data_IF_475308602235
#
_entry.id   IF_475308602235
#
_cell.length_a   1.000
_cell.length_b   1.000
_cell.length_c   1.000
_cell.angle_alpha   90.00
_cell.angle_beta   90.00
_cell.angle_gamma   90.00
#
_symmetry.space_group_name_H-M   'P 1'
#
loop_
_entity.id
_entity.type
_entity.pdbx_description
1 polymer ?
#
# COMPACT_ATOMS: atom_id res chain seq x y z
N UNK A 1 -17.85 18.47 -7.24
CA UNK A 1 -17.80 16.96 -6.48
C UNK A 1 -17.36 17.37 -4.99
N UNK A 2 -18.02 16.31 -4.58
CA UNK A 2 -17.73 15.75 -2.95
C UNK A 2 -16.42 15.73 -2.38
N UNK A 3 -15.12 14.94 -3.29
CA UNK A 3 -14.14 14.90 -3.01
C UNK A 3 -12.83 15.28 -3.98
N UNK A 4 -12.69 16.09 -4.39
CA UNK A 4 -11.75 16.94 -5.55
C UNK A 4 -11.15 17.97 -4.46
N UNK A 5 -9.39 18.16 -4.48
CA UNK A 5 -9.23 18.97 -3.63
C UNK A 5 -8.65 20.21 -5.48
N UNK A 6 -8.52 20.98 -5.30
CA UNK A 6 -7.97 21.89 -6.02
C UNK A 6 -7.26 22.87 -5.46
N UNK A 7 -5.69 23.21 -5.65
CA UNK A 7 -4.56 23.79 -4.55
C UNK A 7 -4.83 24.78 -5.21
N UNK A 8 -4.83 26.10 -4.21
CA UNK A 8 -4.61 27.34 -5.18
C UNK A 8 -3.18 27.46 -5.62
N UNK A 9 -3.48 28.31 -6.84
CA UNK A 9 -1.84 28.67 -7.47
C UNK A 9 -1.28 27.54 -7.87
N UNK A 10 -1.66 26.29 -7.86
CA UNK A 10 -1.04 25.24 -8.48
C UNK A 10 -1.08 24.88 -10.15
N UNK A 11 0.12 24.79 -10.57
CA UNK A 11 0.89 24.26 -11.71
C UNK A 11 1.95 23.42 -11.93
N UNK A 12 1.33 22.49 -12.99
CA UNK A 12 2.73 21.90 -12.94
C UNK A 12 3.76 21.95 -13.66
N UNK A 13 5.11 21.77 -12.91
CA UNK A 13 6.60 22.47 -12.41
C UNK A 13 7.07 21.69 -14.02
N UNK A 14 6.46 20.06 -14.23
CA UNK A 14 6.99 19.62 -15.95
C UNK A 14 5.72 19.44 -16.70
N UNK A 15 5.99 19.81 -18.07
CA UNK A 15 4.83 19.51 -18.66
C UNK A 15 4.77 17.69 -19.02
N UNK A 16 4.19 17.51 -19.82
CA UNK A 16 3.41 16.06 -20.18
C UNK A 16 4.66 15.32 -20.37
N UNK A 17 5.76 15.25 -21.65
CA UNK A 17 6.65 14.69 -21.82
C UNK A 17 7.65 14.11 -20.57
N UNK A 18 8.27 15.42 -20.24
CA UNK A 18 9.09 15.56 -18.99
C UNK A 18 8.58 14.96 -17.28
N UNK A 19 7.29 14.86 -17.32
CA UNK A 19 6.49 14.21 -16.11
C UNK A 19 6.56 12.73 -16.39
N UNK A 20 6.78 12.13 -17.75
CA UNK A 20 6.91 10.60 -18.15
C UNK A 20 8.44 10.42 -17.80
N UNK A 21 9.19 11.17 -18.23
CA UNK A 21 10.60 10.99 -17.94
C UNK A 21 11.39 10.90 -16.63
N UNK A 22 10.27 11.94 -15.76
CA UNK A 22 10.42 12.09 -14.65
C UNK A 22 9.85 10.76 -13.31
N UNK A 23 8.64 10.31 -14.23
CA UNK A 23 8.01 8.99 -13.40
C UNK A 23 8.84 8.08 -13.62
N UNK A 24 9.74 7.78 -14.87
CA UNK A 24 10.69 6.78 -14.83
C UNK A 24 11.74 6.54 -13.96
N UNK A 25 12.39 7.40 -13.92
CA UNK A 25 13.71 8.20 -13.15
C UNK A 25 13.26 7.91 -11.85
N UNK A 26 11.68 8.21 -11.17
CA UNK A 26 11.20 7.84 -9.83
C UNK A 26 11.46 6.55 -9.50
N UNK A 27 10.45 5.79 -10.35
CA UNK A 27 10.60 4.53 -10.27
C UNK A 27 11.72 3.61 -10.25
N UNK A 28 12.51 4.09 -11.29
CA UNK A 28 13.88 3.01 -11.10
C UNK A 28 15.01 3.44 -10.41
N UNK A 29 14.95 4.52 -9.16
CA UNK A 29 15.76 4.78 -8.64
C UNK A 29 14.89 4.37 -7.02
N UNK A 30 13.72 4.35 -6.97
CA UNK A 30 12.90 3.83 -5.67
C UNK A 30 13.16 2.26 -5.87
N UNK A 31 12.87 1.50 -7.02
CA UNK A 31 12.47 -0.07 -6.83
C UNK A 31 14.12 -0.61 -6.64
N UNK A 32 15.33 0.14 -6.70
CA UNK A 32 16.49 -0.49 -6.85
C UNK A 32 16.84 -0.44 -5.59
N UNK A 33 16.74 1.05 -4.74
CA UNK A 33 17.06 1.22 -3.28
C UNK A 33 15.96 0.31 -2.50
N UNK A 34 14.83 0.02 -2.96
CA UNK A 34 13.95 -0.98 -1.95
C UNK A 34 14.46 -2.58 -1.97
N UNK A 35 15.05 -2.70 -3.15
CA UNK A 35 15.44 -4.76 -3.55
C UNK A 35 16.49 -4.38 -3.08
N UNK A 36 17.52 -3.47 -2.74
CA UNK A 36 18.96 -3.42 -2.16
C UNK A 36 18.59 -3.25 -0.38
N UNK A 37 17.70 -2.33 0.19
CA UNK A 37 17.71 -2.24 1.54
C UNK A 37 17.17 -3.96 2.01
N UNK A 38 16.22 -4.18 1.59
CA UNK A 38 15.56 -5.05 2.09
C UNK A 38 15.52 -6.89 1.27
N UNK A 39 16.54 -6.73 0.66
CA UNK A 39 17.53 -8.28 -0.04
C UNK A 39 16.05 -8.84 -0.81
N UNK A 40 15.92 -8.11 -1.70
CA UNK A 40 14.76 -8.45 -2.74
C UNK A 40 14.91 -8.73 -3.81
N UNK A 41 14.56 -9.91 -4.52
CA UNK A 41 14.78 -10.41 -6.23
C UNK A 41 13.20 -10.14 -7.02
N UNK A 42 13.44 -9.59 -7.85
CA UNK A 42 11.85 -9.09 -8.61
C UNK A 42 11.74 -10.39 -9.13
N UNK A 43 9.79 -10.98 -9.31
CA UNK A 43 9.77 -11.81 -9.69
C UNK A 43 8.89 -11.49 -10.43
N UNK A 44 8.17 -12.43 -11.58
CA UNK A 44 6.94 -12.44 -12.25
C UNK A 44 5.29 -13.06 -11.32
N UNK A 45 4.62 -11.96 -11.35
CA UNK A 45 3.66 -11.88 -10.33
C UNK A 45 1.80 -12.59 -11.62
N UNK A 46 0.84 -12.99 -11.00
CA UNK A 46 -0.38 -12.80 -11.72
C UNK A 46 -0.97 -11.52 -11.80
N UNK A 47 -1.10 -11.54 -12.88
CA UNK A 47 -2.50 -10.46 -13.24
C UNK A 47 -3.78 -11.09 -12.70
N UNK A 48 -4.38 -12.02 -12.74
CA UNK A 48 -5.72 -12.67 -12.26
C UNK A 48 -4.97 -14.18 -11.55
N UNK A 49 -6.02 -14.70 -10.88
CA UNK A 49 -6.12 -15.65 -10.26
C UNK A 49 -7.51 -16.75 -10.12
N UNK A 50 -7.43 -17.93 -9.61
CA UNK A 50 -8.62 -18.83 -9.07
C UNK A 50 -9.23 -18.21 -8.41
N UNK A 51 -10.40 -17.87 -8.16
CA UNK A 51 -11.24 -17.17 -6.92
C UNK A 51 -11.13 -18.32 -5.67
N UNK A 52 -11.09 -19.62 -6.10
CA UNK A 52 -11.16 -20.78 -5.26
C UNK A 52 -9.80 -20.79 -4.47
N UNK A 53 -8.86 -20.50 -4.75
CA UNK A 53 -7.29 -20.30 -4.34
C UNK A 53 -7.47 -20.27 -2.90
N UNK A 54 -7.83 -18.61 -2.86
CA UNK A 54 -7.65 -18.03 -1.49
C UNK A 54 -6.45 -16.74 -1.91
N UNK A 55 -5.91 -16.88 -2.85
CA UNK A 55 -4.73 -16.05 -3.01
C UNK A 55 -5.16 -14.67 -3.87
N UNK A 56 -6.17 -14.14 -3.81
CA UNK A 56 -7.33 -12.67 -4.20
C UNK A 56 -7.26 -12.16 -2.77
N UNK A 57 -7.18 -10.81 -2.80
CA UNK A 57 -7.60 -10.16 -1.51
C UNK A 57 -8.86 -9.92 -1.39
N UNK A 58 -9.77 -10.07 -0.73
CA UNK A 58 -10.97 -9.58 0.11
C UNK A 58 -10.90 -8.28 0.20
N UNK A 59 -10.24 -7.42 0.34
CA UNK A 59 -10.42 -6.03 1.19
C UNK A 59 -10.60 -6.25 2.36
N UNK A 60 -11.86 -5.02 2.18
CA UNK A 60 -12.67 -5.04 3.33
C UNK A 60 -13.57 -6.21 3.19
N UNK A 61 -13.92 -6.94 2.39
CA UNK A 61 -14.84 -8.13 2.29
C UNK A 61 -16.34 -7.53 1.61
N UNK A 62 -16.35 -6.23 1.24
CA UNK A 62 -17.14 -6.10 0.13
C UNK A 62 -17.04 -5.55 -0.89
N UNK A 63 -16.06 -5.14 -1.46
CA UNK A 63 -14.96 -4.68 -3.09
C UNK A 63 -15.57 -5.98 -3.92
N UNK A 64 -16.09 -5.78 -4.64
CA UNK A 64 -15.99 -6.70 -5.73
C UNK A 64 -15.31 -7.17 -6.97
N UNK A 65 -14.09 -7.86 -7.10
CA UNK A 65 -13.53 -8.28 -8.32
C UNK A 65 -14.00 -8.06 -9.00
N UNK A 66 -12.88 -7.76 -10.28
CA UNK A 66 -13.27 -7.89 -11.76
C UNK A 66 -13.16 -9.12 -12.41
N UNK A 67 -13.72 -9.86 -12.55
CA UNK A 67 -13.78 -11.18 -13.46
C UNK A 67 -14.39 -11.65 -14.62
N UNK A 68 -13.81 -12.59 -15.08
CA UNK A 68 -14.14 -13.07 -16.56
C UNK A 68 -13.38 -14.40 -16.50
N UNK A 69 -14.37 -14.83 -17.28
CA UNK A 69 -14.11 -16.42 -18.07
C UNK A 69 -12.93 -16.64 -18.97
N UNK A 70 -12.80 -18.11 -18.78
CA UNK A 70 -11.09 -18.57 -19.35
C UNK A 70 -11.90 -18.85 -20.79
N UNK A 71 -12.07 -18.85 -22.01
CA UNK A 71 -12.49 -19.95 -22.87
C UNK A 71 -12.16 -21.39 -23.06
N UNK A 72 -10.41 -21.34 -23.06
CA UNK A 72 -9.82 -22.78 -23.34
C UNK A 72 -9.86 -23.68 -22.16
N UNK A 73 -10.39 -23.32 -20.79
CA UNK A 73 -10.68 -24.25 -19.67
C UNK A 73 -12.34 -23.61 -19.39
N UNK A 74 -13.06 -24.46 -20.67
CA UNK A 74 -14.79 -24.66 -20.08
C UNK A 74 -14.61 -23.70 -19.10
N UNK A 75 -14.82 -22.43 -19.78
CA UNK A 75 -15.28 -21.25 -18.91
C UNK A 75 -14.89 -21.25 -17.25
N UNK A 76 -13.89 -21.62 -16.98
CA UNK A 76 -13.19 -21.63 -16.02
C UNK A 76 -13.10 -19.97 -15.44
N UNK A 77 -13.75 -19.33 -14.42
CA UNK A 77 -13.61 -17.95 -13.98
C UNK A 77 -12.57 -17.97 -13.09
N UNK A 78 -11.91 -16.62 -13.66
CA UNK A 78 -10.65 -15.80 -12.81
C UNK A 78 -10.83 -14.93 -12.31
N UNK A 79 -10.21 -14.02 -11.43
CA UNK A 79 -10.70 -12.82 -10.76
C UNK A 79 -9.49 -11.66 -10.87
N UNK A 80 -9.13 -10.58 -11.55
CA UNK A 80 -8.36 -9.79 -11.56
C UNK A 80 -7.56 -9.51 -10.11
N UNK A 81 -6.36 -9.58 -9.79
CA UNK A 81 -5.94 -9.04 -8.19
C UNK A 81 -6.41 -8.12 -7.47
N UNK A 82 -6.80 -8.12 -6.52
CA UNK A 82 -7.13 -6.71 -6.06
C UNK A 82 -5.87 -6.21 -5.34
N UNK A 83 -4.85 -6.99 -4.56
CA UNK A 83 -3.71 -7.12 -4.07
C UNK A 83 -3.06 -8.35 -4.41
N UNK A 84 -1.77 -8.30 -3.98
CA UNK A 84 -0.86 -9.93 -3.72
C UNK A 84 -0.34 -10.49 -2.61
N UNK A 85 -1.40 -9.77 -1.37
CA UNK A 85 -0.79 -10.07 -0.40
C UNK A 85 -0.96 -11.32 0.26
N UNK A 86 -1.52 -12.18 -0.20
CA UNK A 86 -1.54 -13.72 0.03
C UNK A 86 -0.73 -14.68 -1.18
N UNK A 87 -0.71 -14.50 -2.11
CA UNK A 87 0.60 -14.76 -3.02
C UNK A 87 1.61 -14.82 -3.10
N UNK A 88 2.11 -13.64 -2.26
CA UNK A 88 3.86 -13.46 -2.10
C UNK A 88 4.12 -14.49 -0.92
N UNK A 89 3.67 -14.56 -0.65
CA UNK A 89 4.18 -15.09 0.96
C UNK A 89 3.82 -16.95 -0.06
N UNK A 90 3.05 -17.42 -0.37
CA UNK A 90 3.10 -18.65 -1.41
C UNK A 90 4.26 -18.66 -2.22
N UNK A 91 4.26 -17.67 -3.04
CA UNK A 91 5.36 -17.53 -3.87
C UNK A 91 6.79 -18.00 -3.52
N UNK A 92 7.12 -16.97 -1.88
CA UNK A 92 8.27 -17.82 -1.63
C UNK A 92 8.48 -19.07 -1.26
N UNK A 93 7.39 -19.48 -0.50
CA UNK A 93 7.60 -20.81 -0.30
C UNK A 93 7.88 -21.57 -1.99
N UNK A 94 6.88 -21.51 -2.67
CA UNK A 94 6.82 -21.98 -4.55
C UNK A 94 8.37 -21.91 -4.57
N UNK A 95 8.70 -21.18 -5.04
CA UNK A 95 10.37 -20.13 -5.32
C UNK A 95 11.54 -20.96 -4.90
N UNK A 96 11.55 -21.71 -3.39
CA UNK A 96 12.36 -21.87 -3.02
C UNK A 96 13.02 -20.76 -2.17
N UNK A 97 12.62 -19.34 -1.64
CA UNK A 97 13.29 -18.45 -1.12
C UNK A 97 13.88 -18.96 0.69
N UNK A 98 14.72 -18.42 1.00
CA UNK A 98 14.91 -18.96 2.20
C UNK A 98 15.17 -17.42 3.42
N UNK A 99 15.46 -17.70 4.46
CA UNK A 99 15.46 -16.64 5.38
C UNK A 99 16.58 -15.44 5.03
N UNK A 100 15.89 -14.54 5.59
CA UNK A 100 16.37 -13.14 5.14
C UNK A 100 16.92 -12.73 3.68
N UNK A 101 16.01 -13.61 2.62
CA UNK A 101 15.95 -13.29 1.51
C UNK A 101 14.12 -12.84 1.31
N UNK A 102 14.32 -12.37 -0.08
CA UNK A 102 12.48 -12.06 -0.35
C UNK A 102 12.22 -11.68 -1.80
N UNK A 103 10.82 -11.07 -2.31
CA UNK A 103 10.76 -10.78 -3.50
C UNK A 103 10.16 -9.37 -3.85
N UNK A 104 10.03 -9.18 -4.65
CA UNK A 104 8.47 -7.82 -5.31
C UNK A 104 8.49 -8.23 -6.31
N UNK A 105 7.36 -6.84 -6.79
CA UNK A 105 6.76 -7.63 -8.60
C UNK A 105 6.31 -6.28 -8.38
N UNK A 106 5.96 -5.88 -9.72
CA UNK A 106 4.94 -4.55 -10.34
C UNK A 106 3.79 -5.11 -9.77
N UNK A 107 2.89 -4.87 -8.86
CA UNK A 107 1.57 -5.43 -9.09
C UNK A 107 0.74 -4.34 -9.85
N UNK A 108 -0.58 -4.78 -10.40
CA UNK A 108 -1.63 -3.83 -11.17
C UNK A 108 -2.88 -4.33 -11.03
N UNK A 109 -3.40 -3.79 -10.26
CA UNK A 109 -4.82 -4.38 -10.00
C UNK A 109 -6.04 -3.24 -10.05
N UNK A 110 -7.25 -3.67 -10.17
CA UNK A 110 -8.86 -2.89 -10.50
C UNK A 110 -9.62 -3.74 -9.58
N UNK A 111 -9.33 -2.16 -8.84
CA UNK A 111 -10.59 -1.90 -7.41
C UNK A 111 -11.66 -1.37 -8.47
N UNK A 112 -12.97 -1.87 -8.79
CA UNK A 112 -13.92 -1.38 -9.76
C UNK A 112 -14.77 -0.27 -8.48
N UNK A 113 -14.88 -1.24 -7.22
CA UNK A 113 -15.59 0.26 -6.43
C UNK A 113 -15.45 1.07 -5.55
N UNK A 114 -14.10 1.65 -6.28
CA UNK A 114 -13.22 2.47 -5.44
C UNK A 114 -14.02 3.82 -5.78
N UNK A 115 -14.05 4.91 -5.02
CA UNK A 115 -14.56 6.10 -4.95
C UNK A 115 -13.04 7.13 -5.49
N UNK A 116 -13.08 7.81 -6.86
CA UNK A 116 -11.65 8.39 -7.52
C UNK A 116 -11.63 9.83 -6.70
N UNK A 117 -10.85 10.41 -6.57
CA UNK A 117 -10.42 11.67 -6.15
C UNK A 117 -8.55 11.66 -6.42
N UNK A 118 -8.37 12.42 -5.55
CA UNK A 118 -6.80 13.04 -5.64
C UNK A 118 -5.92 12.09 -5.74
N UNK A 119 -6.13 10.85 -4.94
CA UNK A 119 -4.95 10.39 -4.23
C UNK A 119 -5.74 8.99 -4.66
N UNK A 120 -6.46 8.33 -5.29
CA UNK A 120 -7.58 7.23 -5.37
C UNK A 120 -7.93 7.04 -6.76
N UNK A 121 -7.88 6.23 -7.80
CA UNK A 121 -7.98 5.66 -8.80
C UNK A 121 -8.77 3.77 -8.99
N UNK A 122 -9.32 4.05 -9.84
CA UNK A 122 -9.69 2.52 -10.24
C UNK A 122 -8.80 1.84 -10.60
N UNK A 123 -7.49 1.85 -11.25
CA UNK A 123 -6.09 1.38 -11.11
C UNK A 123 -4.94 1.43 -10.36
N UNK A 124 -4.94 0.87 -9.44
CA UNK A 124 -3.63 0.34 -8.31
C UNK A 124 -2.39 -0.34 -8.77
N UNK A 125 -1.58 0.53 -9.02
CA UNK A 125 -0.46 0.41 -8.97
C UNK A 125 0.66 0.33 -7.63
N UNK A 126 1.50 -1.07 -7.51
CA UNK A 126 2.13 -0.95 -6.57
C UNK A 126 3.81 -2.02 -6.41
N UNK A 127 4.12 -1.38 -5.57
CA UNK A 127 5.44 -2.52 -5.83
C UNK A 127 4.91 -3.52 -4.39
N UNK A 128 4.72 -4.64 -4.19
CA UNK A 128 4.19 -5.40 -3.73
C UNK A 128 5.42 -6.39 -3.33
N UNK A 129 5.69 -6.27 -2.17
CA UNK A 129 7.60 -7.21 -1.40
C UNK A 129 6.94 -8.19 -0.11
N UNK A 130 7.90 -8.94 0.10
CA UNK A 130 7.57 -10.25 0.83
C UNK A 130 8.72 -10.56 1.12
N UNK A 131 9.02 -10.78 2.65
CA UNK A 131 10.45 -11.05 3.27
C UNK A 131 10.76 -12.47 3.75
N UNK A 132 10.97 -13.23 3.57
CA UNK A 132 11.45 -14.42 4.85
C UNK A 132 11.79 -14.44 6.03
N UNK A 133 11.48 -14.45 6.83
CA UNK A 133 11.33 -13.82 8.61
C UNK A 133 11.64 -15.26 9.09
N UNK A 134 12.61 -15.31 10.67
CA UNK A 134 12.06 -16.27 11.67
C UNK A 134 10.69 -15.94 12.68
N UNK A 135 10.37 -17.22 13.31
CA UNK A 135 9.01 -17.20 14.39
C UNK A 135 9.94 -16.13 15.14
N UNK A 136 10.92 -16.03 15.88
CA UNK A 136 11.30 -15.18 16.97
C UNK A 136 11.33 -13.26 16.52
N UNK A 137 11.83 -13.30 14.87
CA UNK A 137 11.38 -12.33 14.31
C UNK A 137 9.92 -11.86 14.33
N UNK A 138 9.11 -12.58 14.63
CA UNK A 138 7.36 -11.83 14.64
C UNK A 138 7.11 -11.00 15.95
N UNK A 139 7.60 -9.80 15.93
CA UNK A 139 7.97 -8.83 16.86
C UNK A 139 8.23 -7.40 16.50
N UNK A 140 7.30 -6.45 17.28
CA UNK A 140 7.43 -5.18 16.86
C UNK A 140 8.78 -4.07 16.53
N UNK A 141 9.75 -4.37 17.24
CA UNK A 141 11.00 -4.30 16.50
C UNK A 141 11.63 -4.64 15.38
N UNK A 142 11.33 -5.96 15.00
CA UNK A 142 10.98 -6.36 13.19
C UNK A 142 10.68 -5.10 12.40
N UNK A 143 9.79 -5.15 12.69
CA UNK A 143 8.98 -4.17 12.11
C UNK A 143 8.86 -2.78 11.86
N UNK A 144 9.44 -2.44 13.19
CA UNK A 144 9.84 -0.79 12.84
C UNK A 144 11.59 -0.90 12.38
N UNK A 145 12.38 -2.12 12.32
CA UNK A 145 13.12 -1.87 11.54
C UNK A 145 13.50 -1.81 10.18
N UNK A 146 12.31 -2.90 9.58
CA UNK A 146 12.09 -3.10 8.47
C UNK A 146 11.45 -1.82 7.94
N UNK A 147 10.40 -0.74 9.41
CA UNK A 147 9.74 0.36 8.55
C UNK A 147 11.01 1.09 8.18
N UNK A 148 12.10 1.40 8.73
CA UNK A 148 12.81 2.42 9.02
C UNK A 148 13.81 1.93 7.52
N UNK A 149 14.00 0.55 6.98
CA UNK A 149 14.55 0.74 5.72
C UNK A 149 13.97 0.92 4.77
N UNK A 150 12.40 0.74 4.63
CA UNK A 150 11.51 1.67 3.80
C UNK A 150 11.60 3.11 3.95
N UNK A 151 11.58 3.53 4.80
CA UNK A 151 11.85 4.68 4.92
C UNK A 151 13.25 5.38 4.11
N UNK A 152 14.37 4.79 4.68
CA UNK A 152 15.33 4.77 3.92
C UNK A 152 15.22 5.12 2.50
N UNK A 153 14.64 3.95 1.85
CA UNK A 153 14.73 4.47 0.66
C UNK A 153 13.41 5.33 0.00
N UNK A 154 12.76 6.14 0.60
CA UNK A 154 11.77 7.18 0.37
C UNK A 154 12.82 8.63 0.75
N UNK A 155 13.45 8.49 1.67
CA UNK A 155 14.43 9.62 1.98
C UNK A 155 15.68 10.04 0.99
N UNK A 156 16.11 8.71 0.50
CA UNK A 156 17.27 8.39 -0.58
C UNK A 156 16.71 9.20 -1.89
N UNK A 157 15.73 8.56 -2.47
CA UNK A 157 14.62 8.98 -3.28
C UNK A 157 14.56 10.84 -3.20
N UNK A 158 13.86 10.88 -2.48
CA UNK A 158 13.62 12.54 -2.34
C UNK A 158 14.52 13.33 -2.24
N UNK A 159 16.14 12.87 -1.49
CA UNK A 159 17.26 13.97 -1.69
C UNK A 159 17.89 13.19 -3.59
N UNK A 160 17.60 12.12 -3.64
CA UNK A 160 18.24 11.84 -4.87
C UNK A 160 17.11 12.69 -6.14
N UNK A 161 16.06 12.77 -6.15
CA UNK A 161 14.78 13.48 -6.89
C UNK A 161 15.26 15.49 -6.85
N UNK A 162 15.63 15.69 -5.92
CA UNK A 162 15.87 16.86 -5.40
C UNK A 162 17.26 17.55 -6.32
N UNK A 163 18.14 16.71 -6.23
CA UNK A 163 19.33 17.06 -7.19
C UNK A 163 18.89 17.00 -8.70
N UNK A 164 17.84 16.19 -8.69
CA UNK A 164 17.56 16.15 -10.75
C UNK A 164 16.90 17.34 -10.67
N UNK A 165 16.28 18.31 -10.29
CA UNK A 165 14.71 18.47 -10.46
C UNK A 165 14.85 19.73 -9.00
N UNK A 166 15.38 21.23 -10.09
CA UNK A 166 15.67 22.08 -8.93
C UNK A 166 14.28 22.65 -7.68
N UNK A 167 12.63 22.51 -8.46
CA UNK A 167 11.87 23.10 -7.72
C UNK A 167 11.38 21.96 -6.51
N UNK A 168 11.98 20.99 -6.62
CA UNK A 168 12.08 19.63 -5.91
C UNK A 168 12.72 19.81 -4.22
N UNK A 169 11.62 20.42 -3.36
CA UNK A 169 12.61 20.51 -1.87
C UNK A 169 12.31 19.49 -0.94
N UNK A 170 13.35 19.12 -0.15
CA UNK A 170 13.45 17.99 0.84
C UNK A 170 12.02 18.44 1.81
N UNK A 171 11.58 17.60 2.25
CA UNK A 171 10.58 17.63 3.26
C UNK A 171 10.09 16.63 4.14
N UNK A 172 10.56 15.49 3.80
CA UNK A 172 11.14 14.07 4.85
C UNK A 172 12.01 14.83 5.67
N UNK A 173 11.20 14.52 6.97
CA UNK A 173 12.05 14.24 8.25
C UNK A 173 13.16 13.13 7.83
N UNK A 174 14.01 13.35 9.27
CA UNK A 174 15.49 12.87 9.35
C UNK A 174 15.16 11.15 9.31
N UNK A 175 14.13 11.11 10.38
CA UNK A 175 13.61 9.43 11.11
C UNK A 175 11.74 10.12 11.23
N UNK A 176 11.38 9.00 10.89
CA UNK A 176 10.16 8.17 10.93
C UNK A 176 9.03 8.09 12.39
N UNK A 177 8.29 8.75 12.41
CA UNK A 177 7.58 8.55 13.81
C UNK A 177 7.10 7.69 14.32
N UNK A 178 7.16 6.61 15.05
CA UNK A 178 6.27 5.62 15.27
C UNK A 178 5.14 6.13 16.46
N UNK A 179 3.86 5.88 16.26
CA UNK A 179 2.97 5.50 17.13
C UNK A 179 1.71 4.28 16.95
N UNK A 180 1.09 3.88 17.72
CA UNK A 180 0.05 2.83 17.85
C UNK A 180 -1.06 3.79 17.09
N UNK A 181 -2.50 3.09 16.68
CA UNK A 181 -3.71 3.41 16.63
C UNK A 181 -4.09 4.02 17.98
N UNK A 182 -3.95 3.68 19.24
CA UNK A 182 -4.38 3.58 20.64
C UNK A 182 -4.08 4.56 21.02
N UNK A 183 -2.60 4.98 20.79
CA UNK A 183 -2.11 6.31 21.05
C UNK A 183 -2.25 7.43 20.57
N UNK A 184 -2.64 7.28 18.78
CA UNK A 184 -3.23 8.43 18.00
C UNK A 184 -4.80 8.91 18.63
N UNK A 185 -6.19 7.64 18.91
CA UNK A 185 -6.95 7.73 19.52
C UNK A 185 -6.98 8.33 21.08
N UNK A 186 -5.95 8.68 21.87
CA UNK A 186 -5.83 8.73 23.28
C UNK A 186 -5.07 10.61 22.62
N UNK A 187 -4.35 10.84 22.08
CA UNK A 187 -3.68 12.28 21.59
C UNK A 187 -5.05 12.75 20.52
N UNK A 188 -5.55 12.46 19.82
CA UNK A 188 -6.43 13.13 19.06
C UNK A 188 -8.26 12.51 19.39
N UNK A 189 -8.61 12.74 20.66
CA UNK A 189 -9.96 11.53 20.79
C UNK A 189 -11.06 12.01 20.05
N UNK A 190 -11.55 13.29 19.88
CA UNK A 190 -12.49 13.81 19.40
C UNK A 190 -12.42 13.83 17.57
N UNK A 191 -11.29 13.49 17.37
CA UNK A 191 -10.89 13.60 15.55
C UNK A 191 -11.20 11.93 14.83
N UNK A 192 -11.63 11.60 13.65
CA UNK A 192 -12.01 10.90 12.98
C UNK A 192 -10.67 10.43 12.95
N UNK A 193 -10.17 9.26 12.38
CA UNK A 193 -9.00 8.74 11.89
C UNK A 193 -8.52 9.30 11.15
N UNK A 194 -9.07 9.15 9.82
CA UNK A 194 -8.66 10.07 8.89
C UNK A 194 -7.71 11.75 9.23
N UNK A 195 -8.70 12.67 9.94
CA UNK A 195 -8.22 13.82 10.83
C UNK A 195 -7.00 13.36 11.53
N UNK A 196 -6.81 12.11 12.27
CA UNK A 196 -6.02 11.59 13.15
C UNK A 196 -4.85 11.39 12.07
N UNK A 197 -4.77 10.65 11.22
CA UNK A 197 -3.71 10.80 10.49
C UNK A 197 -2.71 11.91 9.57
N UNK A 198 -3.69 12.75 9.48
CA UNK A 198 -3.70 14.20 9.12
C UNK A 198 -2.81 15.12 9.80
N UNK A 199 -3.39 15.53 11.22
CA UNK A 199 -2.98 15.91 12.13
C UNK A 199 -1.30 15.16 13.31
N UNK A 200 -0.94 14.04 12.41
CA UNK A 200 0.79 13.30 13.31
C UNK A 200 1.00 13.68 12.06
N UNK A 201 0.93 13.23 10.80
CA UNK A 201 1.49 13.82 9.24
C UNK A 201 2.61 15.10 9.47
N UNK A 202 1.01 15.83 9.97
CA UNK A 202 1.56 17.74 9.73
C UNK A 202 2.33 17.83 10.78
N UNK A 203 2.42 16.96 11.80
CA UNK A 203 3.28 17.84 13.01
C UNK A 203 4.23 17.10 13.43
N UNK A 204 4.39 15.62 12.43
CA UNK A 204 5.97 15.01 12.27
C UNK A 204 6.56 15.03 11.25
N UNK A 205 5.82 15.33 9.95
CA UNK A 205 6.54 15.33 8.53
C UNK A 205 6.01 14.01 7.79
N UNK A 206 6.63 13.02 9.09
CA UNK A 206 6.31 11.34 8.64
C UNK A 206 5.88 10.66 9.72
N UNK A 207 5.03 9.66 9.72
CA UNK A 207 4.70 8.91 10.69
C UNK A 207 4.42 7.33 10.27
N UNK A 208 4.76 6.08 10.84
CA UNK A 208 4.23 4.98 11.21
C UNK A 208 3.22 4.70 12.42
N UNK A 209 2.06 4.59 12.00
CA UNK A 209 0.80 3.85 12.45
C UNK A 209 0.67 2.70 12.62
N UNK A 210 1.30 1.92 13.73
CA UNK A 210 1.04 0.91 13.72
C UNK A 210 -0.47 0.42 14.40
N UNK A 211 -0.32 -1.24 14.30
CA UNK A 211 -1.69 -2.51 15.21
C UNK A 211 -3.04 -1.43 14.48
N UNK A 212 -3.47 -1.69 12.89
CA UNK A 212 -4.26 -1.12 12.57
C UNK A 212 -5.50 -2.81 12.30
N UNK A 213 -6.51 -2.57 12.58
CA UNK A 213 -7.44 -3.80 12.34
C UNK A 213 -8.19 -4.18 13.71
N UNK A 214 -7.78 -4.40 15.07
CA UNK A 214 -8.51 -4.36 16.09
C UNK A 214 -9.48 -3.17 16.16
N UNK A 215 -10.35 -3.67 17.40
CA UNK A 215 -11.17 -2.72 17.97
C UNK A 215 -10.14 -2.31 19.26
N UNK A 216 -10.33 -1.06 19.15
CA UNK A 216 -9.73 0.08 20.18
C UNK A 216 -10.18 0.26 21.25
N UNK A 217 -10.18 0.73 22.69
CA UNK A 217 -10.76 0.88 23.91
C UNK A 217 -12.21 1.32 23.47
N UNK A 218 -12.38 2.15 22.79
CA UNK A 218 -13.65 2.95 22.35
C UNK A 218 -14.68 2.06 21.91
N UNK A 219 -13.85 0.97 21.26
CA UNK A 219 -14.86 0.03 20.75
C UNK A 219 -15.18 -0.05 18.99
N UNK A 220 -14.46 0.60 18.38
CA UNK A 220 -13.94 1.23 17.01
C UNK A 220 -13.00 0.50 16.61
N UNK A 221 -13.00 0.25 15.21
CA UNK A 221 -11.47 -0.06 14.99
C UNK A 221 -11.22 1.49 14.52
N UNK A 222 -9.54 1.84 14.31
CA UNK A 222 -9.17 3.05 13.42
C UNK A 222 -9.31 2.77 12.00
N UNK A 223 -8.98 1.86 11.41
CA UNK A 223 -9.00 1.68 9.81
C UNK A 223 -9.29 0.41 9.88
N UNK A 224 -10.08 -0.09 8.54
CA UNK A 224 -10.07 -1.66 8.35
C UNK A 224 -8.93 -2.41 7.97
N UNK A 225 -8.64 -3.73 8.17
CA UNK A 225 -7.42 -4.72 7.99
C UNK A 225 -8.18 -5.75 7.23
N UNK A 226 -7.68 -6.51 6.13
CA UNK A 226 -8.11 -7.86 6.07
C UNK A 226 -7.63 -9.15 6.64
N UNK A 227 -8.25 -9.70 7.68
CA UNK A 227 -8.03 -10.76 8.35
C UNK A 227 -7.39 -11.77 7.68
N UNK A 228 -6.75 -11.83 6.47
CA UNK A 228 -6.41 -12.99 6.39
C UNK A 228 -4.91 -12.88 6.03
N UNK A 229 -3.87 -11.69 6.05
CA UNK A 229 -2.73 -11.65 5.80
C UNK A 229 -1.65 -10.79 6.82
N UNK A 230 -2.06 -9.82 7.12
CA UNK A 230 -1.12 -9.00 8.57
C UNK A 230 -1.72 -8.96 9.65
N UNK A 231 -0.86 -9.31 10.39
CA UNK A 231 -1.29 -9.94 11.92
C UNK A 231 -1.65 -8.47 12.41
N UNK A 232 -2.95 -8.09 12.94
CA UNK A 232 -3.56 -6.49 13.34
C UNK A 232 -2.62 -5.69 14.80
N UNK A 233 -1.70 -6.78 15.54
CA UNK A 233 -0.89 -6.86 16.37
C UNK A 233 0.52 -6.40 15.90
N UNK A 234 1.17 -6.59 14.89
CA UNK A 234 2.21 -6.37 13.78
C UNK A 234 2.03 -5.61 12.61
N UNK A 235 1.47 -4.74 12.66
CA UNK A 235 1.21 -3.92 11.05
C UNK A 235 1.50 -2.87 11.04
N UNK A 236 1.52 -1.75 10.18
CA UNK A 236 1.65 -0.38 10.18
C UNK A 236 1.44 0.32 8.70
N UNK A 237 0.81 1.59 8.67
CA UNK A 237 0.83 2.31 7.22
C UNK A 237 2.34 3.41 7.93
N UNK A 238 2.90 3.56 6.63
CA UNK A 238 3.13 4.74 6.49
C UNK A 238 2.43 6.34 5.97
N UNK A 239 2.26 7.25 6.69
CA UNK A 239 1.86 8.23 6.41
C UNK A 239 2.77 9.51 6.10
N UNK A 240 2.56 10.33 4.93
CA UNK A 240 3.50 11.49 4.89
C UNK A 240 2.41 12.76 5.24
N UNK A 241 3.19 13.56 5.43
CA UNK A 241 2.22 14.83 5.05
C UNK A 241 2.77 15.22 3.88
N UNK A 242 1.80 15.87 3.46
CA UNK A 242 1.86 15.82 2.18
C UNK A 242 1.07 17.32 1.30
N UNK A 243 2.14 18.65 1.38
CA UNK A 243 2.03 19.82 1.19
C UNK A 243 0.72 20.57 0.08
N UNK A 244 1.26 19.79 -1.23
CA UNK A 244 -0.02 20.27 -2.00
C UNK A 244 -0.94 20.27 -1.83
N UNK A 245 -1.78 19.07 -0.97
CA UNK A 245 -2.84 19.17 -0.93
C UNK A 245 -3.35 19.83 0.49
N UNK A 246 -2.81 19.51 1.18
CA UNK A 246 -2.58 19.80 3.07
C UNK A 246 -2.96 18.46 3.42
N UNK A 247 -2.88 17.04 2.91
CA UNK A 247 -3.20 15.97 3.47
C UNK A 247 -2.09 15.02 4.33
N UNK A 248 -2.68 14.17 4.60
CA UNK A 248 -2.05 12.81 5.59
C UNK A 248 -2.13 11.81 4.27
N UNK A 249 -1.14 11.75 3.56
CA UNK A 249 -0.97 10.61 2.81
C UNK A 249 -0.20 9.39 2.68
N UNK A 250 -1.12 8.37 2.63
CA UNK A 250 -0.49 7.24 2.55
C UNK A 250 0.57 6.39 1.73
N UNK A 251 1.68 6.40 1.93
CA UNK A 251 2.53 5.75 0.46
C UNK A 251 3.09 4.44 0.83
N UNK A 252 2.76 3.76 2.30
CA UNK A 252 2.64 2.16 2.26
C UNK A 252 1.87 1.69 3.18
N UNK A 253 1.61 0.52 2.55
CA UNK A 253 1.03 -0.92 3.56
C UNK A 253 1.89 -1.80 3.79
N UNK A 254 2.28 -2.62 5.69
CA UNK A 254 2.60 -3.04 5.69
C UNK A 254 2.57 -4.06 7.01
N UNK A 255 3.23 -5.36 6.74
CA UNK A 255 3.17 -6.24 8.42
C UNK A 255 3.43 -7.42 8.59
N UNK A 256 4.25 -7.54 9.47
CA UNK A 256 4.34 -9.32 9.52
C UNK A 256 2.91 -10.08 9.39
N UNK A 257 3.59 -11.02 8.51
CA UNK A 257 2.25 -12.03 8.60
C UNK A 257 1.62 -12.80 9.13
N UNK A 258 0.15 -12.88 9.36
CA UNK A 258 -0.75 -13.88 10.51
C UNK A 258 0.59 -15.12 10.97
N UNK A 259 0.48 -15.52 11.98
CA UNK A 259 0.15 -17.28 12.43
C UNK A 259 -0.94 -17.95 12.28
N UNK A 260 -0.84 -18.85 12.22
CA UNK A 260 -2.24 -19.86 12.40
C UNK A 260 -3.32 -19.23 13.73
N UNK A 261 -2.48 -18.56 14.91
CA UNK A 261 -3.37 -18.84 15.92
C UNK A 261 -3.48 -16.68 15.83
N UNK A 262 -2.75 -16.05 15.23
CA UNK A 262 -3.72 -14.54 14.91
C UNK A 262 -4.76 -14.75 13.78
N UNK A 263 -4.36 -15.47 12.69
CA UNK A 263 -5.66 -16.15 11.47
C UNK A 263 -6.62 -16.16 12.07
N UNK A 264 -6.74 -17.74 13.21
CA UNK A 264 -7.71 -17.63 13.75
C UNK A 264 -8.74 -16.79 14.46
N UNK A 265 -8.12 -15.87 14.90
CA UNK A 265 -8.59 -14.99 15.76
C UNK A 265 -9.03 -13.76 14.53
N UNK A 266 -8.14 -13.57 14.42
CA UNK A 266 -9.09 -12.26 12.98
C UNK A 266 -9.94 -12.65 12.21
N UNK A 267 -9.78 -14.10 11.83
CA UNK A 267 -11.26 -14.33 11.15
C UNK A 267 -12.15 -14.82 12.24
N UNK A 268 -12.40 -14.83 13.14
CA UNK A 268 -13.68 -15.35 13.73
C UNK A 268 -13.60 -13.73 14.14
N UNK A 269 -13.18 -12.67 14.77
CA UNK A 269 -13.52 -11.03 14.89
C UNK A 269 -14.15 -10.84 13.94
N UNK A 270 -13.42 -10.79 12.54
CA UNK A 270 -13.89 -10.43 11.43
C UNK A 270 -15.40 -10.59 10.56
N UNK A 271 -15.85 -12.02 11.41
CA UNK A 271 -17.02 -12.51 11.16
C UNK A 271 -17.00 -13.55 10.10
N UNK A 272 -15.80 -14.25 9.28
CA UNK A 272 -15.64 -15.06 8.48
C UNK A 272 -14.80 -16.23 8.91
N UNK A 273 -15.42 -17.00 9.77
CA UNK A 273 -14.20 -17.87 9.65
C UNK A 273 -14.14 -19.26 9.02
N UNK A 274 -14.88 -19.27 7.88
CA UNK A 274 -15.08 -20.24 6.73
C UNK A 274 -13.38 -19.81 5.92
N UNK A 275 -13.85 -19.08 5.81
CA UNK A 275 -12.50 -18.51 4.99
C UNK A 275 -11.20 -19.34 5.53
N UNK A 276 -10.67 -19.99 6.70
CA UNK A 276 -9.99 -21.19 6.86
C UNK A 276 -9.98 -22.24 6.37
N UNK A 277 -11.21 -22.67 5.43
CA UNK A 277 -11.04 -23.96 4.77
C UNK A 277 -10.71 -23.19 3.53
N UNK A 278 -9.82 -22.26 2.99
CA UNK A 278 -9.61 -22.47 1.40
C UNK A 278 -8.17 -22.48 1.68
N UNK A 279 -7.92 -23.22 0.59
CA UNK A 279 -6.03 -23.47 0.24
C UNK A 279 -4.83 -22.69 0.92
N UNK A 280 -5.08 -21.54 0.76
CA UNK A 280 -4.02 -20.76 1.09
C UNK A 280 -4.36 -20.49 2.64
N UNK A 281 -5.16 -20.02 3.39
CA UNK A 281 -5.40 -20.24 4.88
C UNK A 281 -5.20 -21.44 5.36
N UNK A 282 -5.48 -22.79 5.07
CA UNK A 282 -5.35 -24.06 5.41
C UNK A 282 -3.34 -24.08 5.32
N UNK A 283 -2.94 -23.94 4.55
CA UNK A 283 -1.38 -24.24 4.38
C UNK A 283 -0.58 -22.98 5.13
N UNK A 284 -1.25 -22.26 5.65
CA UNK A 284 -1.05 -20.98 7.18
C UNK A 284 -1.36 -22.25 8.25
N UNK A 285 -2.50 -22.49 8.23
CA UNK A 285 -2.86 -23.43 9.70
C UNK A 285 -1.97 -24.86 9.78
N UNK A 286 -1.76 -25.41 8.49
CA UNK A 286 -0.36 -26.41 8.95
C UNK A 286 0.86 -26.35 8.43
N UNK A 287 1.05 -25.13 9.01
CA UNK A 287 2.35 -24.54 8.84
C UNK A 287 3.49 -24.86 7.72
N UNK A 288 2.63 -25.06 6.77
CA UNK A 288 3.34 -25.05 5.46
C UNK A 288 3.99 -23.80 4.51
N UNK A 289 3.78 -22.45 5.30
CA UNK A 289 4.22 -21.29 4.64
C UNK A 289 5.39 -21.00 5.56
N UNK A 290 6.61 -20.27 4.76
CA UNK A 290 7.34 -19.65 6.20
C UNK A 290 7.08 -18.23 7.10
N UNK A 291 6.95 -18.05 7.70
CA UNK A 291 6.75 -17.05 8.44
C UNK A 291 7.73 -15.78 7.61
N UNK A 292 6.59 -14.23 7.34
CA UNK A 292 7.24 -13.52 6.50
C UNK A 292 6.64 -11.58 6.87
N UNK A 293 6.80 -11.31 6.52
CA UNK A 293 6.79 -9.43 6.52
C UNK A 293 6.99 -9.63 5.32
N UNK A 294 5.53 -8.28 4.93
CA UNK A 294 5.47 -7.62 3.77
C UNK A 294 4.49 -6.62 3.45
N UNK A 295 4.13 -6.01 2.09
CA UNK A 295 3.69 -5.03 1.83
C UNK A 295 3.63 -4.43 0.43
N UNK A 296 2.84 -3.54 0.30
CA UNK A 296 2.46 -2.56 -0.71
C UNK A 296 2.57 -1.20 -0.72
N UNK A 297 3.53 -0.67 -2.00
CA UNK A 297 3.82 0.94 -2.17
C UNK A 297 3.28 1.36 -3.08
N UNK A 298 2.79 2.21 -3.23
CA UNK A 298 1.78 3.02 -4.00
C UNK A 298 2.74 3.40 -4.91
N UNK A 299 2.96 3.07 -5.99
CA UNK A 299 4.03 3.61 -7.35
C UNK A 299 3.66 4.93 -7.76
N UNK A 300 2.47 4.64 -8.16
CA UNK A 300 1.94 6.24 -8.55
C UNK A 300 1.84 7.42 -7.35
N UNK A 301 1.72 6.42 -6.29
CA UNK A 301 1.48 7.69 -4.79
C UNK A 301 2.44 8.23 -4.80
N UNK A 302 3.91 7.59 -4.71
CA UNK A 302 4.78 7.69 -4.38
C UNK A 302 5.63 8.81 -5.60
N UNK A 303 5.16 8.58 -7.11
CA UNK A 303 5.44 9.35 -7.92
C UNK A 303 4.78 10.85 -7.93
N UNK A 304 3.79 10.91 -7.87
CA UNK A 304 3.01 11.97 -7.12
C UNK A 304 3.69 12.64 -6.23
N UNK A 305 4.02 12.32 -4.90
CA UNK A 305 4.69 12.99 -3.48
C UNK A 305 6.05 13.29 -4.28
N UNK A 306 6.98 12.73 -5.21
CA UNK A 306 8.16 13.16 -4.94
C UNK A 306 7.84 14.34 -6.58
N UNK A 307 7.16 14.47 -7.39
CA UNK A 307 6.89 15.08 -8.30
C UNK A 307 6.03 16.43 -7.81
N UNK A 308 5.76 15.98 -6.53
CA UNK A 308 4.67 17.88 -6.28
C UNK A 308 3.26 17.63 -6.97
N UNK A 309 2.57 16.42 -7.43
CA UNK A 309 1.44 16.57 -8.54
C UNK A 309 0.46 16.60 -7.71
N UNK A 310 -0.56 17.47 -8.09
CA UNK A 310 -1.88 17.55 -7.44
C UNK A 310 -2.81 16.83 -7.60
N UNK A 311 -2.75 15.52 -8.47
CA UNK A 311 -3.92 14.44 -8.65
C UNK A 311 -3.07 13.48 -9.31
N UNK A 312 -3.15 12.35 -9.07
CA UNK A 312 -2.66 10.88 -9.07
C UNK A 312 -2.81 10.92 -10.76
N UNK A 313 -3.43 11.54 -11.28
CA UNK A 313 -3.95 11.22 -12.83
C UNK A 313 -2.78 11.75 -13.69
N UNK A 314 -2.03 12.67 -12.91
CA UNK A 314 -0.82 13.30 -13.47
C UNK A 314 0.17 12.68 -13.66
N UNK A 315 0.14 11.66 -12.98
CA UNK A 315 1.28 10.44 -12.97
C UNK A 315 0.97 9.16 -13.57
N UNK A 316 -0.62 8.61 -14.10
CA UNK A 316 -0.95 7.97 -14.10
C UNK A 316 -2.47 7.96 -14.73
N UNK A 317 -2.40 6.77 -16.38
CA UNK A 317 -3.49 6.67 -16.87
C UNK A 317 -4.43 5.72 -16.48
N UNK A 318 -5.47 6.59 -16.04
CA UNK A 318 -6.67 5.74 -15.67
C UNK A 318 -7.90 6.00 -16.40
N UNK A 319 -9.24 5.95 -16.15
CA UNK A 319 -10.04 6.72 -16.57
C UNK A 319 -10.97 7.30 -15.24
N UNK A 320 -11.17 8.35 -15.59
CA UNK A 320 -11.93 9.31 -14.54
C UNK A 320 -13.38 9.60 -14.86
N UNK A 321 -14.28 10.06 -13.70
CA UNK A 321 -15.52 11.41 -14.02
C UNK A 321 -15.01 12.03 -15.01
N UNK A 322 -16.19 12.58 -16.10
CA UNK A 322 -15.56 13.94 -17.16
C UNK A 322 -16.01 15.10 -16.45
N UNK A 323 -16.73 15.25 -15.34
CA UNK A 323 -16.35 16.22 -14.42
C UNK A 323 -14.76 16.81 -13.65
N UNK A 324 -14.45 15.51 -13.31
CA UNK A 324 -13.03 15.45 -12.28
C UNK A 324 -12.25 16.01 -13.75
N UNK A 325 -12.53 15.29 -14.85
CA UNK A 325 -11.80 15.80 -16.00
C UNK A 325 -11.66 17.47 -16.04
N UNK A 326 -12.91 17.74 -16.41
CA UNK A 326 -13.24 19.35 -16.70
C UNK A 326 -12.02 19.95 -15.97
N UNK A 327 -12.75 20.04 -14.88
CA UNK A 327 -12.54 20.54 -13.43
C UNK A 327 -10.89 21.02 -13.20
N UNK A 328 -10.37 19.55 -13.06
CA UNK A 328 -8.57 19.72 -13.34
C UNK A 328 -8.17 20.34 -14.52
N UNK A 329 -8.66 20.01 -15.83
CA UNK A 329 -8.36 21.20 -16.90
C UNK A 329 -8.94 22.73 -16.57
N UNK A 330 -9.69 22.75 -15.94
CA UNK A 330 -9.71 24.44 -15.97
C UNK A 330 -8.66 25.33 -14.88
N UNK A 331 -8.10 24.01 -14.04
CA UNK A 331 -6.76 24.46 -13.11
C UNK A 331 -5.74 24.18 -13.29
N UNK A 332 -5.76 23.79 -14.90
CA UNK A 332 -4.09 23.54 -15.18
C UNK A 332 -3.14 21.85 -14.87
N UNK A 333 -4.35 20.97 -14.36
CA UNK A 333 -4.03 19.83 -13.87
C UNK A 333 -4.30 19.21 -14.81
N UNK A 334 -3.62 18.56 -15.07
CA UNK A 334 -3.44 17.59 -16.82
C UNK A 334 -3.01 16.30 -16.50
N UNK A 335 -4.08 15.91 -16.62
CA UNK A 335 -4.54 13.70 -16.33
C UNK A 335 -4.16 13.46 -18.01
N UNK A 336 -3.23 12.61 -17.33
CA UNK A 336 -2.69 11.61 -18.53
C UNK A 336 -3.56 10.66 -19.36
#
# INVERSE_FOLDING_TARGET
MKNLIIPNDYHSKLDLHDTQIAIKTVKDFFQNQLAQHLHLTRVSAPLFVDPKSGLNDNLNGVERPVAFDIKEQDGRIAEVVQSLAQWKRYALKKYGFSYGEGIYTDMNAIRRDEDTDNIHSIFVDQWDWEKVIKLEERNLDTLRSVVRNVYRCLKNTEKFMSIQYDYIEEILPDDIYFVTTEELAQIFPDNTPKEREYYIAKAKGAACIMKIGDKLENGKPHDGRSPDYDDWQLNCDIVVYYPVLDIGLELSSMGIRVDKDALLSQLDKAGCPERAELPYQKSIIDGELPFTIGGGIGQSRICMFFLRKAHIGEVQSSLWPEEMVSECAGHQIQLL
#
